data_IF_001698482951
#
_entry.id   IF_001698482951
#
_cell.length_a   1.000
_cell.length_b   1.000
_cell.length_c   1.000
_cell.angle_alpha   90.00
_cell.angle_beta   90.00
_cell.angle_gamma   90.00
#
_symmetry.space_group_name_H-M   'P 1'
#
loop_
_entity.id
_entity.type
_entity.pdbx_description
1 polymer ?
#
# COMPACT_ATOMS: atom_id res chain seq x y z
N UNK A 1 -5.19 -0.29 -25.63
CA UNK A 1 -4.11 -0.75 -26.14
C UNK A 1 -3.02 -0.01 -25.47
N UNK A 2 -2.25 -1.52 -25.09
CA UNK A 2 -0.92 -0.83 -24.36
C UNK A 2 0.21 -1.79 -25.05
N UNK A 3 0.79 -0.93 -25.65
CA UNK A 3 1.92 -1.42 -26.00
C UNK A 3 2.98 -2.37 -25.37
N UNK A 4 4.07 -3.31 -25.31
CA UNK A 4 4.97 -3.12 -24.65
C UNK A 4 6.13 -1.99 -24.07
N UNK A 5 6.01 -2.08 -22.72
CA UNK A 5 6.69 -0.88 -21.97
C UNK A 5 7.86 -1.46 -21.83
N UNK A 6 9.03 -1.31 -23.10
CA UNK A 6 10.19 -1.29 -22.98
C UNK A 6 10.65 -0.29 -21.93
N UNK A 7 11.70 -1.06 -21.19
CA UNK A 7 12.27 -0.75 -19.81
C UNK A 7 11.56 -0.52 -18.72
N UNK A 8 10.44 -1.25 -18.39
CA UNK A 8 9.47 -0.88 -17.49
C UNK A 8 10.04 -0.62 -16.17
N UNK A 9 10.45 0.56 -15.61
CA UNK A 9 10.95 0.93 -14.25
C UNK A 9 9.81 0.41 -13.14
N UNK A 10 9.00 0.61 -13.02
CA UNK A 10 7.43 0.55 -12.23
C UNK A 10 6.72 -0.62 -12.57
N UNK A 11 6.26 -1.41 -11.36
CA UNK A 11 5.28 -2.89 -11.92
C UNK A 11 3.95 -2.33 -10.68
N UNK A 12 2.97 -2.58 -11.63
CA UNK A 12 1.55 -2.26 -10.87
C UNK A 12 0.62 -3.19 -10.21
N UNK A 13 0.31 -3.22 -9.20
CA UNK A 13 -0.13 -4.23 -8.65
C UNK A 13 -1.39 -3.68 -7.72
N UNK A 14 -2.97 -4.65 -7.95
CA UNK A 14 -3.95 -4.17 -6.59
C UNK A 14 -4.10 -5.39 -6.14
N UNK A 15 -3.86 -4.95 -4.62
CA UNK A 15 -3.43 -6.01 -3.12
C UNK A 15 -4.76 -5.75 -2.37
N UNK A 16 -5.29 -6.78 -2.05
CA UNK A 16 -6.87 -6.51 -0.72
C UNK A 16 -6.24 -7.09 0.35
N UNK A 17 -6.05 -6.58 1.37
CA UNK A 17 -5.72 -6.97 2.71
C UNK A 17 -7.25 -6.86 3.37
N UNK A 18 -7.37 -8.55 4.35
CA UNK A 18 -8.44 -8.72 5.13
C UNK A 18 -8.44 -7.56 6.42
N UNK A 19 -9.71 -7.77 6.72
CA UNK A 19 -9.74 -6.66 8.23
C UNK A 19 -8.94 -7.11 9.50
N UNK A 20 -8.05 -6.50 9.86
CA UNK A 20 -7.68 -6.98 11.27
C UNK A 20 -6.29 -8.03 11.43
N UNK A 21 -5.71 -8.22 9.47
CA UNK A 21 -5.05 -8.98 9.47
C UNK A 21 -3.68 -8.09 8.91
N UNK A 22 -2.69 -7.99 10.28
CA UNK A 22 -1.22 -7.18 9.56
C UNK A 22 -0.96 -8.04 8.12
N UNK A 23 -0.46 -6.68 7.14
CA UNK A 23 0.66 -7.13 6.37
C UNK A 23 1.40 -8.07 7.15
N UNK A 24 2.32 -9.51 6.28
CA UNK A 24 2.89 -9.86 7.07
C UNK A 24 4.10 -9.16 7.97
N UNK A 25 4.44 -9.73 9.02
CA UNK A 25 5.24 -8.38 10.23
C UNK A 25 6.37 -8.15 9.86
N UNK A 26 7.18 -8.45 8.83
CA UNK A 26 8.62 -8.22 8.44
C UNK A 26 7.97 -6.96 7.98
N UNK A 27 8.45 -5.98 8.68
CA UNK A 27 8.49 -4.23 8.05
C UNK A 27 9.91 -4.62 6.77
N UNK A 28 9.37 -4.01 5.47
CA UNK A 28 9.79 -4.22 4.24
C UNK A 28 10.90 -3.17 4.41
N UNK A 29 11.65 -3.62 4.03
CA UNK A 29 13.28 -2.59 3.38
C UNK A 29 14.08 -3.05 1.96
N UNK A 30 13.83 -2.22 0.95
CA UNK A 30 14.02 -3.25 -0.09
C UNK A 30 14.71 -1.45 -1.18
N UNK A 31 15.87 -2.02 -1.59
CA UNK A 31 15.49 -0.71 -2.92
C UNK A 31 14.52 -0.32 -3.66
N UNK A 32 14.40 0.80 -4.40
CA UNK A 32 13.49 1.34 -4.93
C UNK A 32 12.68 2.24 -4.45
N UNK A 33 11.40 2.79 -4.96
CA UNK A 33 10.36 3.60 -4.59
C UNK A 33 8.91 2.25 -4.53
N UNK A 34 8.13 3.00 -4.04
CA UNK A 34 6.71 2.55 -4.03
C UNK A 34 5.89 4.10 -3.90
N UNK A 35 4.52 3.44 -4.63
CA UNK A 35 3.40 4.76 -4.79
C UNK A 35 2.12 3.20 -4.19
N UNK A 36 1.61 3.95 -3.20
CA UNK A 36 0.28 3.29 -2.65
C UNK A 36 -0.79 3.91 -3.27
N UNK A 37 -1.91 4.10 -3.69
CA UNK A 37 -3.00 4.52 -4.11
C UNK A 37 -3.98 3.72 -3.33
N UNK A 38 -5.21 4.37 -2.45
CA UNK A 38 -6.56 3.47 -1.61
C UNK A 38 -7.67 3.70 -2.88
N UNK A 39 -8.23 2.92 -2.97
CA UNK A 39 -8.90 2.58 -3.90
C UNK A 39 -10.09 2.34 -2.86
N UNK A 40 -10.59 1.66 -1.77
CA UNK A 40 -11.15 1.62 -0.85
C UNK A 40 -11.28 0.81 0.59
N UNK A 41 -11.91 1.17 1.57
CA UNK A 41 -11.80 0.91 3.01
C UNK A 41 -11.20 1.55 3.47
N UNK A 42 -10.06 1.58 4.63
CA UNK A 42 -9.30 2.72 5.66
C UNK A 42 -7.85 1.79 5.86
N UNK A 43 -7.05 2.81 5.42
CA UNK A 43 -5.83 1.48 5.68
C UNK A 43 -4.19 2.42 6.70
N UNK A 44 -4.15 1.94 7.52
CA UNK A 44 -2.68 2.58 8.44
C UNK A 44 -1.20 1.94 7.82
N UNK A 45 -1.02 2.92 7.90
CA UNK A 45 0.32 2.50 6.80
C UNK A 45 1.83 3.26 8.17
N UNK A 46 2.65 2.46 8.16
CA UNK A 46 3.69 2.98 8.69
C UNK A 46 5.27 3.19 7.86
N UNK A 47 5.65 4.28 7.52
CA UNK A 47 6.90 4.60 6.84
C UNK A 47 7.88 4.93 8.01
N UNK A 48 9.25 4.42 8.05
CA UNK A 48 10.38 4.66 9.30
C UNK A 48 9.41 5.38 10.62
N UNK A 49 9.19 6.23 11.08
CA UNK A 49 8.42 6.83 12.31
C UNK A 49 7.28 7.11 11.91
N UNK A 50 6.65 7.23 10.67
CA UNK A 50 5.60 8.25 10.56
C UNK A 50 4.63 7.00 10.30
N UNK A 51 3.32 7.41 10.92
CA UNK A 51 2.09 6.80 10.70
C UNK A 51 1.15 7.55 10.11
N UNK A 52 0.26 7.02 9.16
CA UNK A 52 -0.48 7.46 8.52
C UNK A 52 -1.83 6.80 8.46
N UNK A 53 -3.01 7.21 8.30
CA UNK A 53 -4.32 6.94 7.88
C UNK A 53 -4.56 6.95 6.54
N UNK A 54 -4.73 6.55 5.51
CA UNK A 54 -5.11 6.66 3.99
C UNK A 54 -6.67 6.56 4.17
N UNK A 55 -7.41 7.06 3.61
CA UNK A 55 -8.77 7.00 3.27
C UNK A 55 -8.80 7.03 1.55
N UNK A 56 -9.79 6.57 1.12
CA UNK A 56 -10.00 6.02 -0.47
C UNK A 56 -9.56 7.16 -1.15
N UNK A 57 -9.11 7.32 -2.19
CA UNK A 57 -8.36 8.69 -3.24
C UNK A 57 -7.01 8.89 -2.78
N UNK A 58 -6.45 8.87 -1.13
CA UNK A 58 -5.19 9.11 -1.10
C UNK A 58 -4.27 8.54 -1.62
N UNK A 59 -3.05 9.12 -1.95
CA UNK A 59 -1.57 7.97 -2.38
C UNK A 59 -0.64 8.71 -1.53
N UNK A 60 0.28 7.79 -1.54
CA UNK A 60 1.99 7.78 -1.11
C UNK A 60 2.71 7.68 -1.64
N UNK A 61 4.07 8.33 -1.88
CA UNK A 61 5.30 7.99 -2.36
C UNK A 61 6.26 8.07 -2.01
N UNK A 62 6.81 6.90 -1.56
CA UNK A 62 7.89 6.93 -0.46
C UNK A 62 9.18 6.08 -0.92
N UNK A 63 10.43 6.04 -0.22
CA UNK A 63 11.46 5.09 -0.33
C UNK A 63 11.21 3.75 0.32
N UNK A 64 11.19 2.67 -0.50
CA UNK A 64 11.17 1.48 0.45
C UNK A 64 12.64 1.43 1.48
N UNK A 65 13.56 2.12 1.17
CA UNK A 65 14.83 1.92 2.11
C UNK A 65 14.05 2.86 3.44
N UNK A 66 13.27 3.17 3.88
CA UNK A 66 13.06 3.17 4.81
C UNK A 66 11.49 1.76 5.66
N UNK A 67 11.96 1.31 6.48
CA UNK A 67 10.90 0.70 6.67
C UNK A 67 9.49 0.69 6.80
N UNK A 68 9.35 -0.15 6.56
CA UNK A 68 7.23 0.20 5.90
C UNK A 68 6.45 -1.29 6.33
N UNK A 69 5.07 -1.06 6.17
CA UNK A 69 4.21 -2.02 6.52
C UNK A 69 3.07 -1.39 6.93
N UNK A 70 1.44 -2.00 6.92
CA UNK A 70 0.18 -1.21 6.90
C UNK A 70 -0.66 -2.39 7.10
N UNK A 71 -1.72 -2.14 7.14
CA UNK A 71 -3.12 -2.79 7.96
C UNK A 71 -4.50 -2.62 7.78
N UNK A 72 -5.15 -2.98 6.89
CA UNK A 72 -6.43 -2.65 7.06
C UNK A 72 -7.18 -2.38 8.39
N UNK A 73 -7.71 -1.41 8.64
CA UNK A 73 -8.21 -1.22 9.82
C UNK A 73 -9.95 -0.18 9.00
N UNK A 74 -10.61 -1.03 8.43
CA UNK A 74 -11.45 -0.55 7.85
C UNK A 74 -12.52 -1.35 8.93
N UNK A 75 -13.95 -1.47 8.79
CA UNK A 75 -15.02 -1.78 9.91
C UNK A 75 -15.86 -2.76 8.79
N UNK A 76 -15.36 -3.18 7.77
CA UNK A 76 -16.34 -3.58 6.68
C UNK A 76 -14.90 -4.28 5.77
N UNK A 77 -15.41 -5.64 5.42
CA UNK A 77 -14.65 -6.14 4.24
C UNK A 77 -15.28 -5.65 2.92
N UNK A 78 -14.33 -5.19 1.72
CA UNK A 78 -14.41 -5.07 0.39
C UNK A 78 -15.85 -4.89 -0.17
N UNK A 79 -16.37 -4.03 -0.34
CA UNK A 79 -18.29 -4.39 -0.74
C UNK A 79 -19.26 -4.65 -0.21
N UNK A 80 -18.83 -4.35 1.15
CA UNK A 80 -20.48 -4.74 2.49
C UNK A 80 -20.27 -3.40 2.68
N UNK A 81 -21.11 -2.52 1.78
CA UNK A 81 -21.74 -1.67 2.07
C UNK A 81 -23.21 -2.20 2.95
#
# INVERSE_FOLDING_TARGET
MSGELIDQQMSAFELVYPVGEPMNPEVLTHAGEEMLYLLDGRFEFRIGDKMLVLEPGDCVHFSCEQPHSGKNVGLHPRGSS
#
